data_IF_878896975271
#
_entry.id   IF_878896975271
#
_cell.length_a   1.000
_cell.length_b   1.000
_cell.length_c   1.000
_cell.angle_alpha   90.00
_cell.angle_beta   90.00
_cell.angle_gamma   90.00
#
_symmetry.space_group_name_H-M   'P 1'
#
loop_
_entity.id
_entity.type
_entity.pdbx_description
1 polymer ?
#
# COMPACT_ATOMS: atom_id res chain seq x y z
N UNK A 1 -37.68 20.61 36.04
CA UNK A 1 -36.17 20.35 35.90
C UNK A 1 -36.32 18.98 35.04
N UNK A 2 -36.24 19.47 33.89
CA UNK A 2 -36.51 18.23 32.58
C UNK A 2 -35.90 18.54 31.33
N UNK A 3 -35.16 19.80 31.42
CA UNK A 3 -34.31 20.32 30.10
C UNK A 3 -32.56 20.03 29.87
N UNK A 4 -32.52 18.82 30.53
CA UNK A 4 -30.63 18.58 30.62
C UNK A 4 -30.76 16.98 29.62
N UNK A 5 -31.76 16.28 29.64
CA UNK A 5 -31.48 14.64 29.06
C UNK A 5 -31.27 15.23 26.89
N UNK A 6 -31.07 16.19 26.43
CA UNK A 6 -31.44 16.42 25.19
C UNK A 6 -30.21 16.97 24.58
N UNK A 7 -29.26 17.18 25.34
CA UNK A 7 -28.02 18.25 25.23
C UNK A 7 -26.68 16.86 24.90
N UNK A 8 -26.80 15.75 26.01
CA UNK A 8 -26.00 14.55 25.93
C UNK A 8 -25.57 13.64 24.21
N UNK A 9 -27.14 13.08 24.08
CA UNK A 9 -27.03 12.95 22.89
C UNK A 9 -26.71 13.19 21.17
N UNK A 10 -26.91 14.65 21.26
CA UNK A 10 -26.36 15.18 20.51
C UNK A 10 -25.04 15.33 20.14
N UNK A 11 -24.16 15.51 21.36
CA UNK A 11 -22.65 15.37 21.28
C UNK A 11 -22.41 14.10 20.67
N UNK A 12 -23.03 13.05 21.28
CA UNK A 12 -22.73 11.76 21.24
C UNK A 12 -22.78 11.18 20.15
N UNK A 13 -23.72 11.48 19.34
CA UNK A 13 -23.94 11.28 17.18
C UNK A 13 -23.20 12.11 17.15
N UNK A 14 -22.61 13.38 17.06
CA UNK A 14 -21.11 13.93 16.56
C UNK A 14 -20.26 13.30 16.76
N UNK A 15 -19.66 12.64 18.07
CA UNK A 15 -18.30 11.70 18.25
C UNK A 15 -18.56 10.52 17.63
N UNK A 16 -19.62 9.76 17.65
CA UNK A 16 -19.74 8.63 17.10
C UNK A 16 -20.00 8.85 15.05
N UNK A 17 -19.94 9.61 14.71
CA UNK A 17 -19.92 9.69 13.08
C UNK A 17 -18.65 10.36 12.98
N UNK A 18 -17.76 10.98 13.78
CA UNK A 18 -16.47 11.57 13.44
C UNK A 18 -15.73 10.47 13.73
N UNK A 19 -15.94 9.76 14.65
CA UNK A 19 -15.00 8.36 14.37
C UNK A 19 -15.37 7.35 13.09
N UNK A 20 -17.00 7.22 13.14
CA UNK A 20 -17.11 6.30 11.89
C UNK A 20 -15.91 6.61 10.10
N UNK A 21 -16.33 8.12 10.45
CA UNK A 21 -15.85 8.61 9.15
C UNK A 21 -13.72 8.62 9.11
N UNK A 22 -13.53 8.64 10.31
CA UNK A 22 -12.10 8.06 10.52
C UNK A 22 -11.71 6.59 10.36
N UNK A 23 -12.62 5.67 10.72
CA UNK A 23 -12.21 4.87 10.20
C UNK A 23 -12.74 4.20 8.95
N UNK A 24 -13.45 4.86 8.26
CA UNK A 24 -13.58 4.80 6.50
C UNK A 24 -12.71 5.14 5.46
N UNK A 25 -12.25 6.48 6.13
CA UNK A 25 -10.85 7.07 5.91
C UNK A 25 -9.75 6.25 5.45
N UNK A 26 -9.40 5.35 6.57
CA UNK A 26 -8.55 4.07 6.44
C UNK A 26 -8.34 3.13 6.00
N UNK A 27 -9.37 3.30 5.19
CA UNK A 27 -9.46 2.11 3.94
C UNK A 27 -8.69 2.67 3.10
N UNK A 28 -7.46 2.11 2.63
CA UNK A 28 -6.26 2.48 1.64
C UNK A 28 -6.62 1.52 0.65
N UNK A 29 -7.64 2.38 -0.23
CA UNK A 29 -8.19 1.93 -1.52
C UNK A 29 -6.37 1.29 -2.39
N UNK A 30 -6.14 0.20 -2.51
CA UNK A 30 -4.90 -0.74 -3.15
C UNK A 30 -4.65 0.10 -4.60
N UNK A 31 -3.37 0.53 -4.76
CA UNK A 31 -2.68 1.65 -5.94
C UNK A 31 -3.73 0.69 -7.46
N UNK A 32 -4.39 1.10 -7.93
CA UNK A 32 -5.07 1.12 -9.23
C UNK A 32 -3.87 0.89 -10.33
N UNK A 33 -4.89 -0.53 -10.84
CA UNK A 33 -3.93 -1.08 -12.04
C UNK A 33 -3.05 0.18 -12.88
N UNK A 34 -3.86 0.73 -13.91
CA UNK A 34 -3.01 1.47 -15.04
C UNK A 34 -2.13 2.27 -13.96
N UNK A 35 -2.06 3.20 -12.66
CA UNK A 35 -0.95 3.50 -11.95
C UNK A 35 0.30 2.84 -11.67
N UNK A 36 -0.46 1.59 -11.60
CA UNK A 36 1.00 0.71 -11.45
C UNK A 36 1.73 0.10 -12.33
N UNK A 37 1.50 -0.10 -13.56
CA UNK A 37 1.83 -0.28 -14.94
C UNK A 37 2.60 1.00 -15.86
N UNK A 38 1.96 2.06 -14.90
CA UNK A 38 2.54 3.47 -15.52
C UNK A 38 4.25 3.97 -14.88
N UNK A 39 4.13 3.31 -13.46
CA UNK A 39 5.18 3.22 -12.17
C UNK A 39 6.47 2.40 -12.57
N UNK A 40 5.53 1.32 -13.07
CA UNK A 40 7.12 -0.15 -13.65
C UNK A 40 7.44 0.63 -14.84
N UNK A 41 6.96 0.74 -16.08
CA UNK A 41 6.95 1.42 -17.09
C UNK A 41 8.07 2.67 -17.06
N UNK A 42 7.85 3.53 -16.15
CA UNK A 42 8.84 4.84 -15.51
C UNK A 42 10.49 4.32 -15.25
N UNK A 43 10.02 3.45 -14.22
CA UNK A 43 11.31 3.01 -13.81
C UNK A 43 11.96 1.85 -15.31
N UNK A 44 11.54 0.91 -15.72
CA UNK A 44 12.20 0.10 -16.87
C UNK A 44 13.10 0.92 -17.50
N UNK A 45 12.30 2.18 -17.88
CA UNK A 45 13.25 3.31 -19.23
C UNK A 45 14.10 4.03 -18.96
N UNK A 46 14.48 3.72 -17.14
CA UNK A 46 15.69 4.31 -16.42
C UNK A 46 16.46 3.35 -16.49
N UNK A 47 16.04 1.62 -15.80
CA UNK A 47 16.94 0.49 -15.45
C UNK A 47 16.33 -0.70 -15.58
N UNK A 48 16.58 -1.59 -16.64
CA UNK A 48 16.08 -2.76 -17.16
C UNK A 48 15.50 -3.63 -15.76
N UNK A 49 16.37 -3.57 -14.61
CA UNK A 49 16.08 -3.97 -13.62
C UNK A 49 15.52 -3.46 -12.59
N UNK A 50 14.81 -3.53 -11.80
CA UNK A 50 14.23 -2.97 -10.77
C UNK A 50 14.16 -3.50 -9.64
N UNK A 51 15.44 -3.05 -8.63
CA UNK A 51 15.46 -3.59 -7.29
C UNK A 51 13.88 -3.52 -6.23
N UNK A 52 13.73 -4.16 -5.76
CA UNK A 52 12.41 -4.42 -4.92
C UNK A 52 12.50 -4.75 -3.39
N UNK A 53 12.12 -3.52 -2.74
CA UNK A 53 11.71 -3.92 -1.21
C UNK A 53 10.69 -4.83 -0.91
N UNK A 54 10.12 -5.14 0.20
CA UNK A 54 9.14 -5.49 0.87
C UNK A 54 7.89 -4.95 0.19
N UNK A 55 7.84 -3.63 0.24
CA UNK A 55 6.48 -3.01 0.10
C UNK A 55 5.77 -2.82 -1.65
N UNK A 56 7.41 -2.90 -2.21
CA UNK A 56 7.01 -2.71 -3.75
C UNK A 56 6.58 -4.19 -4.19
N UNK A 57 7.55 -5.38 -3.60
CA UNK A 57 7.13 -6.54 -3.42
C UNK A 57 5.28 -6.80 -3.61
N UNK A 58 4.72 -6.30 -2.16
CA UNK A 58 3.34 -6.25 -2.11
C UNK A 58 2.62 -6.02 -3.15
N UNK A 59 3.05 -4.11 -3.55
CA UNK A 59 2.04 -3.78 -4.20
C UNK A 59 2.27 -4.04 -5.87
N UNK A 60 3.73 -4.54 -6.21
CA UNK A 60 3.47 -4.50 -7.89
C UNK A 60 3.58 -6.05 -8.15
N UNK A 61 3.86 -6.80 -7.46
CA UNK A 61 4.18 -8.56 -7.28
C UNK A 61 2.73 -9.12 -7.19
N UNK A 62 2.57 -9.11 -5.54
CA UNK A 62 1.36 -9.64 -4.85
C UNK A 62 0.23 -9.00 -4.86
N UNK A 63 -0.30 -7.82 -4.58
CA UNK A 63 -1.45 -7.03 -4.90
C UNK A 63 -2.83 -7.39 -6.37
N UNK A 64 -3.53 -7.52 -6.52
CA UNK A 64 -4.28 -7.87 -7.20
C UNK A 64 -4.85 -6.34 -7.79
N UNK A 65 -5.32 -5.77 -8.68
CA UNK A 65 -5.31 -6.71 -9.85
C UNK A 65 -4.08 -6.89 -10.72
N UNK A 66 -3.87 -7.14 -11.86
CA UNK A 66 -2.18 -7.03 -12.36
C UNK A 66 -2.39 -8.17 -13.68
N UNK A 67 -2.30 -7.27 -14.47
CA UNK A 67 -2.39 -7.93 -16.40
C UNK A 67 -1.25 -7.88 -16.99
N UNK A 68 0.09 -7.91 -16.56
CA UNK A 68 1.39 -8.06 -16.44
C UNK A 68 1.71 -9.24 -16.24
N UNK A 69 3.24 -9.07 -16.75
CA UNK A 69 4.15 -10.69 -15.94
C UNK A 69 5.47 -10.08 -15.44
N UNK A 70 5.36 -11.05 -14.39
CA UNK A 70 7.05 -10.46 -13.09
C UNK A 70 8.24 -11.77 -13.41
N UNK A 71 9.12 -11.28 -13.90
CA UNK A 71 10.20 -12.62 -13.69
C UNK A 71 11.17 -11.51 -12.95
N UNK A 72 11.64 -12.43 -11.62
CA UNK A 72 11.83 -11.93 -10.38
C UNK A 72 13.25 -13.15 -10.60
N UNK A 73 14.45 -12.24 -10.06
CA UNK A 73 15.77 -13.16 -9.77
C UNK A 73 16.13 -13.14 -8.00
N UNK A 74 15.85 -14.23 -7.14
CA UNK A 74 16.26 -13.92 -5.54
C UNK A 74 17.33 -13.37 -5.72
N UNK A 75 18.03 -12.81 -5.02
CA UNK A 75 20.00 -12.67 -4.94
C UNK A 75 20.56 -12.53 -3.31
N UNK A 76 21.07 -12.64 -3.03
CA UNK A 76 21.80 -12.02 -1.92
C UNK A 76 23.33 -11.59 -2.05
N UNK A 77 23.09 -10.58 -1.93
CA UNK A 77 24.46 -9.41 -2.94
C UNK A 77 24.46 -8.63 -1.94
N UNK A 78 24.49 -8.49 -0.34
CA UNK A 78 25.13 -7.75 0.72
C UNK A 78 26.55 -7.97 0.72
N UNK A 79 26.92 -7.02 0.78
CA UNK A 79 28.38 -7.10 1.49
C UNK A 79 29.13 -8.18 2.33
N UNK A 80 28.34 -8.47 3.35
CA UNK A 80 28.53 -9.60 4.75
C UNK A 80 28.14 -10.48 4.03
N UNK A 81 27.51 -10.98 2.97
CA UNK A 81 27.16 -12.53 2.25
C UNK A 81 28.44 -12.74 1.24
N UNK A 82 29.02 -13.73 1.35
CA UNK A 82 29.82 -14.07 0.24
C UNK A 82 29.24 -15.29 -0.62
N UNK A 83 27.67 -15.38 -1.30
CA UNK A 83 27.45 -16.22 -2.12
C UNK A 83 27.81 -15.82 -3.69
N UNK A 84 28.87 -16.95 -4.20
CA UNK A 84 29.43 -16.41 -5.88
C UNK A 84 28.61 -16.71 -7.07
N UNK A 85 27.70 -17.60 -6.66
CA UNK A 85 26.07 -17.88 -7.56
C UNK A 85 25.23 -16.58 -7.92
N UNK A 86 25.07 -15.60 -6.65
CA UNK A 86 24.68 -14.91 -6.52
C UNK A 86 24.98 -13.23 -7.29
N UNK A 87 26.32 -13.67 -7.87
CA UNK A 87 27.06 -12.56 -7.89
C UNK A 87 27.17 -12.44 -9.42
#
# INVERSE_FOLDING_TARGET
MHRYTLSEGTTDMRILVFLASLYLANCQKGTPLDEKIKSLQEWMYKRPIINMNVDRWKTYVRSSPRNYSMVVMFTALSAGVNCPICK
#
